data_IF_427109489919
#
_entry.id   IF_427109489919
#
_cell.length_a   1.000
_cell.length_b   1.000
_cell.length_c   1.000
_cell.angle_alpha   90.00
_cell.angle_beta   90.00
_cell.angle_gamma   90.00
#
_symmetry.space_group_name_H-M   'P 1'
#
loop_
_entity.id
_entity.type
_entity.pdbx_description
1 polymer ?
#
# COMPACT_ATOMS: atom_id res chain seq x y z
N UNK A 1 -35.39 -15.63 33.36
CA UNK A 1 -34.80 -14.55 33.07
C UNK A 1 -33.44 -15.21 33.70
N UNK A 2 -32.64 -14.87 32.39
CA UNK A 2 -31.12 -14.76 32.50
C UNK A 2 -30.70 -15.13 30.77
N UNK A 3 -30.48 -13.60 30.32
CA UNK A 3 -30.01 -13.39 28.72
C UNK A 3 -28.05 -13.47 29.38
N UNK A 4 -27.74 -14.52 29.09
CA UNK A 4 -26.19 -14.51 28.59
C UNK A 4 -25.92 -14.47 26.94
N UNK A 5 -25.20 -13.17 27.28
CA UNK A 5 -24.32 -12.47 26.11
C UNK A 5 -22.97 -13.08 26.27
N UNK A 6 -22.85 -14.37 25.35
CA UNK A 6 -21.18 -14.83 24.57
C UNK A 6 -21.01 -14.45 23.58
N UNK A 7 -20.15 -13.48 24.12
CA UNK A 7 -18.71 -12.76 23.19
C UNK A 7 -18.55 -13.38 21.79
N UNK A 8 -18.59 -12.14 20.96
CA UNK A 8 -17.93 -12.13 19.78
C UNK A 8 -16.45 -11.55 19.44
N UNK A 9 -15.61 -12.75 20.33
CA UNK A 9 -14.44 -12.88 19.94
C UNK A 9 -13.84 -14.22 19.25
N UNK A 10 -13.77 -13.74 18.01
CA UNK A 10 -13.96 -15.02 17.07
C UNK A 10 -11.98 -15.63 17.38
N UNK A 11 -11.96 -16.55 17.67
CA UNK A 11 -10.34 -16.97 17.89
C UNK A 11 -10.51 -17.88 16.51
N UNK A 12 -9.80 -17.73 15.21
CA UNK A 12 -9.71 -18.20 14.34
C UNK A 12 -8.19 -18.67 14.75
N UNK A 13 -8.79 -19.99 15.44
CA UNK A 13 -7.38 -21.20 15.39
C UNK A 13 -7.55 -22.98 15.18
N UNK A 14 -8.62 -22.45 14.35
CA UNK A 14 -8.41 -24.41 13.35
C UNK A 14 -8.45 -24.10 12.28
N UNK A 15 -7.73 -24.89 11.50
CA UNK A 15 -7.68 -25.16 9.61
C UNK A 15 -8.90 -25.43 9.24
N UNK A 16 -9.82 -25.91 10.25
CA UNK A 16 -11.39 -26.12 9.80
C UNK A 16 -12.25 -24.54 9.54
N UNK A 17 -11.67 -23.84 10.44
CA UNK A 17 -12.54 -22.88 10.46
C UNK A 17 -11.96 -21.73 8.90
N UNK A 18 -10.63 -22.03 8.77
CA UNK A 18 -10.08 -21.45 8.12
C UNK A 18 -10.92 -21.80 6.26
N UNK A 19 -11.02 -22.95 6.51
CA UNK A 19 -11.71 -23.97 5.07
C UNK A 19 -13.36 -23.40 5.03
N UNK A 20 -13.89 -23.74 6.17
CA UNK A 20 -15.59 -23.17 6.81
C UNK A 20 -15.46 -21.92 5.82
N UNK A 21 -14.29 -20.64 6.20
CA UNK A 21 -15.02 -18.89 5.92
C UNK A 21 -14.27 -19.03 4.29
N UNK A 22 -13.21 -19.60 3.89
CA UNK A 22 -13.07 -19.54 2.47
C UNK A 22 -14.48 -20.23 1.16
N UNK A 23 -14.83 -21.38 2.15
CA UNK A 23 -15.80 -21.75 1.53
C UNK A 23 -17.35 -20.67 1.53
N UNK A 24 -16.95 -20.16 2.83
CA UNK A 24 -18.53 -19.33 3.01
C UNK A 24 -19.24 -18.32 1.53
N UNK A 25 -19.97 -17.79 2.09
CA UNK A 25 -20.95 -16.99 0.51
C UNK A 25 -20.39 -15.27 1.37
N UNK A 26 -19.72 -15.04 0.29
CA UNK A 26 -19.02 -13.25 0.57
C UNK A 26 -20.41 -12.61 0.51
N UNK A 27 -20.42 -11.90 1.29
CA UNK A 27 -21.38 -10.87 1.06
C UNK A 27 -21.77 -10.03 0.10
N UNK A 28 -21.14 -9.38 -0.72
CA UNK A 28 -20.75 -8.99 -1.88
C UNK A 28 -20.48 -10.35 -2.86
N UNK A 29 -21.00 -10.99 -3.60
CA UNK A 29 -21.01 -11.92 -4.60
C UNK A 29 -20.29 -12.02 -5.64
N UNK A 30 -19.37 -12.15 -5.60
CA UNK A 30 -18.07 -12.15 -6.90
C UNK A 30 -18.50 -11.74 -8.14
N UNK A 31 -17.81 -10.95 -8.97
CA UNK A 31 -18.51 -10.78 -9.94
C UNK A 31 -17.93 -11.81 -10.75
N UNK A 32 -18.81 -12.62 -11.44
CA UNK A 32 -18.61 -13.23 -12.74
C UNK A 32 -18.08 -12.19 -14.21
N UNK A 33 -17.40 -11.49 -14.12
CA UNK A 33 -16.55 -10.74 -15.56
C UNK A 33 -15.52 -11.61 -16.00
N UNK A 34 -15.85 -10.93 -16.96
CA UNK A 34 -15.45 -12.21 -18.35
C UNK A 34 -13.83 -12.18 -18.51
N UNK A 35 -12.90 -12.89 -19.23
CA UNK A 35 -11.63 -12.77 -18.97
C UNK A 35 -10.67 -12.13 -18.03
N UNK A 36 -10.40 -12.52 -16.73
CA UNK A 36 -9.33 -11.60 -15.92
C UNK A 36 -7.91 -11.34 -16.57
N UNK A 37 -7.75 -9.78 -16.10
CA UNK A 37 -6.44 -9.55 -16.76
C UNK A 37 -5.79 -9.79 -16.40
N UNK A 38 -4.86 -11.05 -16.86
CA UNK A 38 -3.72 -11.94 -15.80
C UNK A 38 -2.22 -11.29 -15.98
N UNK A 39 -1.98 -11.19 -14.88
CA UNK A 39 -0.09 -10.82 -14.13
C UNK A 39 1.01 -12.02 -14.10
N UNK A 40 2.01 -11.91 -14.36
CA UNK A 40 3.05 -12.66 -13.61
C UNK A 40 3.01 -12.76 -12.28
N UNK A 41 3.04 -11.43 -11.67
CA UNK A 41 2.91 -11.37 -10.12
C UNK A 41 2.42 -9.73 -9.99
N UNK A 42 1.78 -9.63 -8.68
CA UNK A 42 1.05 -8.35 -8.26
C UNK A 42 1.45 -8.50 -6.66
N UNK A 43 1.62 -7.05 -6.53
CA UNK A 43 2.17 -6.69 -5.13
C UNK A 43 0.82 -5.54 -4.62
N UNK A 44 0.42 -5.77 -3.50
CA UNK A 44 -0.30 -4.70 -2.93
C UNK A 44 0.16 -4.90 -1.41
N UNK A 45 -0.02 -3.44 -0.77
CA UNK A 45 0.07 -2.73 0.36
C UNK A 45 -0.92 -1.96 1.54
N UNK A 46 -0.56 -1.52 2.28
CA UNK A 46 -1.28 -0.21 2.78
C UNK A 46 -2.53 -0.61 2.91
N UNK A 47 -3.52 -1.65 2.68
CA UNK A 47 -4.56 -1.70 2.50
C UNK A 47 -5.48 -1.14 4.12
N UNK A 48 -4.79 -1.32 5.26
CA UNK A 48 -5.62 -1.21 6.32
C UNK A 48 -6.76 -1.55 6.78
N UNK A 49 -7.06 -2.77 6.51
CA UNK A 49 -8.85 -3.66 6.95
C UNK A 49 -8.72 -2.98 8.09
N UNK A 50 -10.08 -2.93 9.16
CA UNK A 50 -10.28 -2.50 10.45
C UNK A 50 -10.34 -0.87 10.53
N UNK A 51 -10.31 0.06 9.43
CA UNK A 51 -9.88 1.08 9.30
C UNK A 51 -11.07 1.78 8.88
N UNK A 52 -11.60 2.64 8.88
CA UNK A 52 -12.58 4.00 7.75
C UNK A 52 -11.93 3.88 6.47
N UNK A 53 -11.06 4.15 6.56
CA UNK A 53 -10.00 5.02 5.23
C UNK A 53 -10.23 3.71 4.37
N UNK A 54 -9.94 2.61 4.65
CA UNK A 54 -9.94 1.53 3.62
C UNK A 54 -10.75 1.26 2.50
N UNK A 55 -10.67 1.75 1.21
CA UNK A 55 -11.59 1.10 -0.06
C UNK A 55 -11.22 0.21 -0.23
N UNK A 56 -11.96 -0.29 0.61
CA UNK A 56 -12.33 -2.40 0.51
C UNK A 56 -13.42 -2.25 -1.01
N UNK A 57 -14.04 -1.60 -1.06
CA UNK A 57 -14.60 -1.73 -2.66
C UNK A 57 -14.21 -1.68 -3.89
N UNK A 58 -13.43 -0.93 -3.84
CA UNK A 58 -12.22 -0.59 -4.63
C UNK A 58 -11.39 -1.87 -5.10
N UNK A 59 -10.78 -1.86 -3.82
CA UNK A 59 -10.32 -3.34 -3.77
C UNK A 59 -10.74 -4.87 -4.25
N UNK A 60 -12.09 -4.61 -3.84
CA UNK A 60 -12.79 -5.83 -4.41
C UNK A 60 -13.06 -5.97 -5.67
N UNK A 61 -13.45 -5.07 -6.19
CA UNK A 61 -13.32 -5.39 -7.99
C UNK A 61 -12.06 -5.18 -8.51
N UNK A 62 -11.02 -4.64 -7.95
CA UNK A 62 -9.88 -5.41 -8.22
C UNK A 62 -9.15 -6.91 -8.35
N UNK A 63 -9.90 -7.27 -7.20
CA UNK A 63 -9.71 -8.66 -6.96
C UNK A 63 -10.42 -9.36 -7.97
N UNK A 64 -11.40 -9.13 -8.04
CA UNK A 64 -12.71 -9.37 -9.06
C UNK A 64 -12.14 -9.66 -10.63
N UNK A 65 -11.48 -8.75 -11.38
CA UNK A 65 -10.87 -8.13 -12.82
C UNK A 65 -9.03 -9.04 -12.85
N UNK A 66 -8.65 -8.71 -11.85
CA UNK A 66 -6.96 -9.41 -12.10
C UNK A 66 -6.93 -10.68 -11.47
N UNK A 67 -6.39 -11.31 -12.36
CA UNK A 67 -5.28 -12.40 -11.83
C UNK A 67 -3.93 -12.76 -11.63
N UNK A 68 -3.01 -13.68 -11.11
CA UNK A 68 -1.99 -13.72 -11.10
C UNK A 68 -1.41 -15.19 -10.76
N UNK A 69 -0.19 -15.01 -11.16
CA UNK A 69 1.05 -16.58 -10.76
C UNK A 69 1.30 -16.41 -8.88
N UNK A 70 1.71 -15.12 -8.88
CA UNK A 70 2.18 -15.10 -7.41
C UNK A 70 1.37 -13.61 -7.32
N UNK A 71 1.29 -13.73 -6.13
CA UNK A 71 0.52 -12.41 -5.30
C UNK A 71 1.03 -12.06 -4.16
N UNK A 72 1.94 -10.87 -4.12
CA UNK A 72 2.66 -10.48 -2.57
C UNK A 72 1.97 -9.41 -1.69
N UNK A 73 1.81 -9.80 -0.23
CA UNK A 73 1.12 -8.82 0.35
C UNK A 73 2.02 -8.00 1.34
N UNK A 74 2.47 -6.87 0.64
CA UNK A 74 3.44 -6.15 1.30
C UNK A 74 3.28 -4.91 2.38
N UNK A 75 2.88 -6.13 3.66
CA UNK A 75 2.85 -5.61 5.06
C UNK A 75 1.19 -4.54 4.71
N UNK A 76 0.66 -4.28 6.34
CA UNK A 76 -0.08 -3.26 6.78
C UNK A 76 -1.36 -3.56 5.88
N UNK A 77 -1.44 -4.52 5.70
CA UNK A 77 -3.30 -5.59 5.00
C UNK A 77 -4.52 -5.13 6.40
N UNK A 78 -4.01 -5.50 7.02
CA UNK A 78 -4.98 -5.33 8.36
C UNK A 78 -4.45 -3.96 9.33
N UNK A 79 -4.99 -3.36 9.79
CA UNK A 79 -5.16 -2.25 11.37
C UNK A 79 -5.30 -2.73 12.22
N UNK A 80 -4.25 -3.54 12.95
CA UNK A 80 -4.62 -4.37 14.26
C UNK A 80 -4.28 -2.84 15.52
N UNK A 81 -3.53 -1.88 14.77
CA UNK A 81 -3.08 -0.77 16.07
C UNK A 81 -4.84 -0.13 15.94
N UNK A 82 -5.65 0.21 14.78
CA UNK A 82 -7.14 1.00 14.99
C UNK A 82 -8.06 -0.56 15.53
N UNK A 83 -7.72 -1.84 15.17
CA UNK A 83 -9.00 -2.56 15.52
C UNK A 83 -8.72 -2.62 17.64
N UNK A 84 -7.49 -2.28 17.62
CA UNK A 84 -7.10 -2.60 19.56
C UNK A 84 -8.07 -1.47 19.64
N UNK A 85 -8.11 -0.12 19.23
CA UNK A 85 -8.92 1.25 20.02
C UNK A 85 -9.93 1.14 20.14
N UNK A 86 -10.86 0.73 18.71
CA UNK A 86 -11.72 0.91 18.23
C UNK A 86 -12.31 -0.23 17.51
N UNK A 87 -13.17 -1.87 17.81
CA UNK A 87 -13.62 -2.17 16.61
C UNK A 87 -14.23 -2.20 15.64
N UNK A 88 -13.99 -1.96 14.24
CA UNK A 88 -14.50 -1.50 13.06
C UNK A 88 -14.13 -2.55 12.01
N UNK A 89 -15.05 -3.36 11.74
CA UNK A 89 -15.10 -4.85 10.93
C UNK A 89 -16.30 -4.57 9.82
N UNK A 90 -16.74 -3.97 8.90
CA UNK A 90 -17.75 -4.11 7.86
C UNK A 90 -17.42 -5.30 7.36
N UNK A 91 -18.67 -5.73 6.62
CA UNK A 91 -19.07 -6.84 5.90
C UNK A 91 -17.91 -7.44 4.63
N UNK A 92 -17.38 -5.71 4.19
CA UNK A 92 -16.69 -5.56 2.85
C UNK A 92 -15.05 -6.04 3.14
N UNK A 93 -14.73 -5.67 4.58
CA UNK A 93 -13.32 -6.21 4.85
C UNK A 93 -13.45 -7.89 4.78
N UNK A 94 -14.32 -8.92 5.08
CA UNK A 94 -14.10 -10.25 5.14
C UNK A 94 -14.29 -10.37 3.40
N UNK A 95 -14.99 -9.98 2.83
CA UNK A 95 -15.20 -9.94 1.32
C UNK A 95 -13.40 -9.79 0.65
N UNK A 96 -12.96 -8.99 1.08
CA UNK A 96 -11.50 -8.96 0.59
C UNK A 96 -10.71 -10.09 1.02
N UNK A 97 -10.79 -10.70 2.35
CA UNK A 97 -10.28 -11.76 2.89
C UNK A 97 -10.35 -13.14 1.92
N UNK A 98 -12.00 -13.18 2.16
CA UNK A 98 -12.20 -14.10 1.67
C UNK A 98 -11.55 -14.56 -0.19
N UNK A 99 -11.70 -12.69 -1.29
CA UNK A 99 -10.86 -13.12 -2.64
C UNK A 99 -9.64 -13.69 -2.03
N UNK A 100 -8.82 -13.02 -1.12
CA UNK A 100 -7.55 -13.81 -1.04
C UNK A 100 -6.97 -14.74 -0.75
N UNK A 101 -7.76 -15.91 -0.07
CA UNK A 101 -8.00 -17.06 0.33
C UNK A 101 -8.26 -17.92 -0.71
N UNK A 102 -9.07 -17.14 -1.25
CA UNK A 102 -10.04 -17.85 -2.83
C UNK A 102 -8.54 -18.23 -3.75
N UNK A 103 -7.99 -16.94 -4.14
CA UNK A 103 -6.67 -16.93 -4.94
C UNK A 103 -5.59 -17.99 -4.58
N UNK A 104 -5.56 -18.01 -3.42
CA UNK A 104 -4.46 -19.19 -2.57
C UNK A 104 -5.19 -20.52 -3.07
N UNK A 105 -5.89 -20.94 -2.92
CA UNK A 105 -6.62 -21.97 -2.88
C UNK A 105 -6.70 -22.27 -4.69
N UNK A 106 -7.31 -21.20 -5.13
CA UNK A 106 -7.07 -21.49 -7.17
C UNK A 106 -5.41 -22.03 -7.52
N UNK A 107 -4.36 -21.63 -6.72
CA UNK A 107 -3.25 -21.80 -6.96
C UNK A 107 -2.43 -20.83 -6.85
N UNK A 108 -2.85 -19.31 -7.15
CA UNK A 108 -1.90 -18.65 -7.06
C UNK A 108 -0.92 -18.17 -5.46
N UNK A 109 0.30 -18.19 -5.86
CA UNK A 109 1.11 -18.24 -5.14
C UNK A 109 1.52 -17.13 -3.97
N UNK A 110 0.67 -17.04 -2.61
CA UNK A 110 0.23 -15.91 -2.13
C UNK A 110 1.95 -16.22 -1.14
N UNK A 111 2.65 -14.85 -1.06
CA UNK A 111 3.08 -14.24 -0.09
C UNK A 111 3.06 -13.29 0.86
N UNK A 112 2.83 -13.27 2.29
CA UNK A 112 2.53 -12.56 2.89
C UNK A 112 3.73 -11.57 4.00
N UNK A 113 3.97 -10.47 3.52
CA UNK A 113 5.45 -9.74 4.52
C UNK A 113 4.68 -8.74 5.75
N UNK A 114 4.23 -9.24 6.67
CA UNK A 114 3.74 -7.97 8.05
C UNK A 114 4.65 -6.81 8.07
N UNK A 115 3.90 -5.76 7.50
CA UNK A 115 4.25 -4.61 7.85
C UNK A 115 3.94 -4.09 9.54
N UNK A 116 4.60 -2.70 9.79
CA UNK A 116 3.71 -2.21 11.48
C UNK A 116 2.26 -2.50 12.00
N UNK A 117 1.54 -2.34 11.27
CA UNK A 117 0.07 -2.23 12.22
C UNK A 117 -0.51 -3.64 12.05
N UNK A 118 0.38 -4.79 11.08
CA UNK A 118 0.28 -5.87 11.30
C UNK A 118 0.94 -6.52 11.82
N UNK A 119 1.89 -5.98 13.01
CA UNK A 119 3.19 -6.33 13.66
C UNK A 119 2.80 -7.76 14.20
N UNK A 120 1.61 -8.03 14.72
CA UNK A 120 1.34 -9.35 15.42
C UNK A 120 1.36 -10.69 14.24
N UNK A 121 1.56 -10.50 13.24
CA UNK A 121 1.43 -11.59 12.08
C UNK A 121 2.98 -11.86 11.96
N UNK A 122 3.85 -11.01 12.80
CA UNK A 122 5.80 -11.50 12.42
C UNK A 122 6.13 -12.52 13.02
N UNK A 123 5.71 -13.11 14.49
CA UNK A 123 5.66 -14.17 14.93
C UNK A 123 5.48 -14.87 14.32
N UNK A 124 4.72 -15.07 13.02
CA UNK A 124 4.12 -16.70 12.70
C UNK A 124 5.18 -16.55 11.07
N UNK A 125 6.24 -15.72 11.17
CA UNK A 125 6.99 -15.77 9.81
C UNK A 125 7.54 -17.23 9.70
N UNK A 126 7.46 -17.77 8.62
CA UNK A 126 8.22 -19.50 8.39
C UNK A 126 6.40 -20.24 8.24
N UNK A 127 5.30 -19.74 8.43
CA UNK A 127 4.57 -20.91 8.65
C UNK A 127 3.55 -20.92 7.26
N UNK A 128 2.38 -21.81 6.95
CA UNK A 128 1.77 -20.85 5.71
C UNK A 128 0.45 -20.92 6.19
N UNK A 129 -0.92 -20.39 5.80
CA UNK A 129 -1.69 -20.68 6.54
C UNK A 129 -2.95 -20.38 5.10
N UNK A 130 -3.48 -21.53 5.37
CA UNK A 130 -4.48 -21.65 3.91
C UNK A 130 -4.14 -21.67 2.70
N UNK A 131 -2.60 -21.66 2.30
CA UNK A 131 -2.19 -20.85 1.07
C UNK A 131 -1.42 -19.90 0.86
N UNK A 132 -0.93 -18.80 2.01
CA UNK A 132 -0.57 -18.35 1.86
C UNK A 132 0.71 -18.21 2.98
N UNK A 133 1.82 -18.14 2.21
CA UNK A 133 3.17 -17.91 3.14
C UNK A 133 3.30 -16.35 3.88
N UNK A 134 3.81 -16.48 5.16
CA UNK A 134 4.09 -15.87 5.84
C UNK A 134 5.61 -15.40 6.17
N UNK A 135 6.33 -14.29 5.50
CA UNK A 135 7.70 -14.60 5.42
C UNK A 135 8.09 -12.84 6.06
N UNK A 136 9.21 -12.65 6.87
CA UNK A 136 9.49 -11.25 7.03
C UNK A 136 10.02 -10.23 5.82
N UNK A 137 10.44 -10.84 4.89
CA UNK A 137 11.39 -10.58 3.28
C UNK A 137 11.11 -11.65 2.43
N UNK A 138 11.03 -11.16 1.09
CA UNK A 138 11.21 -12.26 -0.01
C UNK A 138 12.41 -11.89 -1.25
N UNK A 139 12.96 -12.81 -1.47
CA UNK A 139 13.28 -12.18 -3.09
C UNK A 139 12.77 -13.11 -3.77
N UNK A 140 12.14 -11.90 -5.33
CA UNK A 140 11.63 -12.48 -6.15
C UNK A 140 12.49 -12.00 -7.18
N UNK A 141 12.33 -13.26 -8.27
CA UNK A 141 12.78 -13.24 -9.34
C UNK A 141 12.27 -12.89 -10.50
N UNK A 142 12.22 -11.75 -11.32
CA UNK A 142 11.63 -11.05 -12.47
C UNK A 142 11.24 -12.11 -13.54
N UNK A 143 10.81 -11.69 -14.89
CA UNK A 143 10.61 -12.49 -15.75
C UNK A 143 11.67 -12.40 -16.65
N UNK A 144 12.61 -10.99 -16.48
CA UNK A 144 13.55 -10.52 -16.75
C UNK A 144 14.75 -11.02 -16.49
N UNK A 145 14.72 -11.79 -14.95
CA UNK A 145 16.06 -12.01 -14.13
C UNK A 145 16.82 -10.69 -13.65
N UNK A 146 16.10 -9.63 -13.29
CA UNK A 146 15.92 -9.42 -11.89
C UNK A 146 15.71 -9.69 -10.52
N UNK A 147 17.17 -9.59 -9.75
CA UNK A 147 16.18 -10.03 -8.08
C UNK A 147 16.11 -8.41 -7.49
N UNK A 148 14.21 -8.90 -7.31
CA UNK A 148 13.80 -7.95 -6.13
C UNK A 148 13.92 -8.31 -5.19
N UNK A 149 14.20 -7.09 -3.74
CA UNK A 149 14.32 -7.47 -2.61
C UNK A 149 12.73 -6.88 -2.03
N UNK A 150 11.71 -8.02 -1.45
CA UNK A 150 10.43 -7.50 -1.21
C UNK A 150 10.63 -7.19 0.52
N UNK A 151 9.99 -6.04 0.89
CA UNK A 151 9.93 -5.89 2.23
C UNK A 151 8.80 -5.23 2.61
N UNK A 152 8.28 -4.74 3.63
CA UNK A 152 7.33 -3.51 3.85
C UNK A 152 7.93 -2.60 4.17
N UNK A 153 9.01 -2.00 4.60
CA UNK A 153 9.62 -0.41 4.64
C UNK A 153 9.99 -0.07 5.99
N UNK A 154 8.70 -0.16 7.14
CA UNK A 154 8.55 -0.02 8.24
C UNK A 154 10.10 -0.07 9.15
N UNK A 155 11.08 -0.61 8.90
CA UNK A 155 11.81 -1.37 9.42
C UNK A 155 13.44 -0.20 9.41
N UNK A 156 13.36 0.64 8.46
CA UNK A 156 14.12 1.90 7.79
C UNK A 156 13.30 3.34 8.68
N UNK A 157 12.04 3.47 9.40
CA UNK A 157 11.88 4.61 9.88
C UNK A 157 12.72 5.23 11.05
N UNK A 158 12.95 3.92 11.47
CA UNK A 158 14.28 4.44 12.77
C UNK A 158 15.62 4.89 12.42
N UNK A 159 16.10 4.53 11.16
CA UNK A 159 17.05 5.56 10.28
C UNK A 159 17.08 6.26 9.33
N UNK A 160 15.71 7.08 9.00
CA UNK A 160 15.09 8.20 8.62
C UNK A 160 14.98 9.15 9.87
N UNK A 161 14.63 8.47 11.02
CA UNK A 161 14.07 9.42 11.67
C UNK A 161 15.44 10.05 12.67
N UNK A 162 16.31 9.06 12.76
CA UNK A 162 17.31 9.84 13.43
C UNK A 162 18.81 10.75 13.22
N UNK A 163 18.01 10.92 11.66
CA UNK A 163 18.43 12.10 10.81
C UNK A 163 17.19 13.48 10.86
N UNK A 164 16.91 13.66 11.89
CA UNK A 164 15.80 14.60 12.02
C UNK A 164 16.23 15.54 12.44
N UNK A 165 17.51 15.96 13.00
CA UNK A 165 18.72 17.18 13.75
C UNK A 165 18.79 17.67 11.92
N UNK A 166 18.88 16.98 11.15
CA UNK A 166 19.60 17.60 9.74
C UNK A 166 18.08 18.31 9.62
N UNK A 167 16.57 18.02 9.17
CA UNK A 167 15.65 18.38 9.06
C UNK A 167 15.51 19.83 9.81
N UNK A 168 15.28 19.49 10.92
CA UNK A 168 15.24 21.17 12.24
C UNK A 168 16.35 22.27 11.61
N UNK A 169 17.61 21.70 11.31
CA UNK A 169 18.58 22.86 10.55
C UNK A 169 17.82 23.07 9.67
N UNK A 170 17.52 22.50 8.70
CA UNK A 170 16.41 22.99 7.43
C UNK A 170 15.36 23.87 8.00
N UNK A 171 14.93 23.24 8.60
CA UNK A 171 13.94 24.52 8.99
C UNK A 171 13.79 25.29 9.72
N UNK A 172 15.20 25.55 10.56
CA UNK A 172 15.41 27.12 11.45
C UNK A 172 16.29 27.93 10.16
N UNK A 173 17.07 27.27 9.49
CA UNK A 173 17.23 27.95 8.22
C UNK A 173 16.37 28.70 7.16
N UNK A 174 15.11 27.71 6.44
CA UNK A 174 14.30 28.24 6.11
C UNK A 174 13.31 28.81 7.27
N UNK A 175 12.81 28.84 8.46
CA UNK A 175 12.21 30.01 9.19
C UNK A 175 13.38 31.29 9.36
N UNK A 176 14.69 31.49 9.40
CA UNK A 176 14.90 32.65 9.16
C UNK A 176 15.09 33.36 7.59
N UNK A 177 15.59 32.31 6.63
CA UNK A 177 14.69 32.90 5.55
C UNK A 177 13.19 33.58 5.18
N UNK A 178 12.24 33.02 5.66
CA UNK A 178 10.67 33.56 6.13
C UNK A 178 10.86 34.68 6.67
N UNK A 179 11.40 35.20 8.02
CA UNK A 179 11.39 35.78 8.94
C UNK A 179 12.43 37.15 8.09
N UNK A 180 13.55 36.56 7.70
CA UNK A 180 14.01 38.23 6.21
C UNK A 180 13.56 38.18 5.25
N UNK A 181 12.25 36.99 4.53
CA UNK A 181 11.56 37.67 3.70
C UNK A 181 10.49 38.90 4.52
N UNK A 182 10.11 38.84 5.41
CA UNK A 182 8.81 39.46 5.72
C UNK A 182 9.34 40.65 6.29
N UNK A 183 10.76 40.58 6.56
CA UNK A 183 11.65 42.17 7.08
C UNK A 183 11.58 42.52 5.24
N UNK A 184 12.04 42.06 4.73
CA UNK A 184 12.36 42.63 3.35
C UNK A 184 10.60 43.14 2.44
N UNK A 185 9.97 42.07 2.83
CA UNK A 185 8.46 42.36 2.61
C UNK A 185 7.64 44.06 3.36
N UNK A 186 8.37 44.30 4.41
CA UNK A 186 8.03 45.11 5.27
C UNK A 186 8.85 46.27 5.01
N UNK A 187 9.80 46.37 3.78
CA UNK A 187 11.00 47.20 3.39
C UNK A 187 9.84 47.42 2.14
N UNK A 188 9.63 46.70 2.02
CA UNK A 188 8.71 46.51 0.47
C UNK A 188 7.32 47.34 0.20
N UNK A 189 6.89 46.99 1.38
CA UNK A 189 5.55 48.41 1.90
C UNK A 189 5.80 49.10 1.61
N UNK A 190 6.46 49.56 2.76
CA UNK A 190 7.42 51.02 2.71
C UNK A 190 7.62 51.56 1.52
N UNK A 191 7.98 51.28 0.71
CA UNK A 191 8.00 51.54 -1.00
C UNK A 191 7.06 51.16 -1.88
N UNK A 192 5.90 51.05 -1.32
CA UNK A 192 4.97 50.39 -2.22
C UNK A 192 4.77 49.83 -3.27
N UNK A 193 5.52 48.36 -3.06
CA UNK A 193 5.46 47.22 -3.95
C UNK A 193 4.70 46.04 -3.21
N UNK A 194 3.68 45.40 -4.04
CA UNK A 194 2.64 44.39 -3.80
C UNK A 194 3.13 43.25 -2.96
N UNK A 195 2.18 42.15 -1.92
CA UNK A 195 2.27 41.78 -1.14
C UNK A 195 1.95 40.24 -2.08
N UNK A 196 2.87 39.46 -0.59
CA UNK A 196 2.48 37.71 -0.68
C UNK A 196 2.92 36.75 0.37
N UNK A 197 2.25 35.22 0.81
CA UNK A 197 0.86 35.21 0.89
C UNK A 197 1.20 33.36 1.64
N UNK A 198 0.19 33.09 2.08
CA UNK A 198 -0.16 31.64 3.12
C UNK A 198 0.60 30.71 2.58
N UNK A 199 0.70 30.48 1.26
CA UNK A 199 1.43 29.13 0.47
C UNK A 199 2.69 28.85 0.71
N UNK A 200 3.94 29.58 1.51
CA UNK A 200 4.83 29.42 2.68
C UNK A 200 4.67 28.59 3.30
N UNK A 201 3.72 28.05 4.33
CA UNK A 201 3.89 27.00 5.00
C UNK A 201 3.28 25.90 4.94
N UNK A 202 2.11 25.72 3.91
CA UNK A 202 1.99 24.63 3.02
C UNK A 202 2.93 24.29 1.72
N UNK A 203 4.01 25.09 1.52
CA UNK A 203 5.09 24.70 1.13
C UNK A 203 6.20 23.94 1.72
N UNK A 204 6.26 24.60 2.82
CA UNK A 204 7.21 23.97 4.23
C UNK A 204 6.88 22.44 4.83
N UNK A 205 5.62 22.00 4.70
CA UNK A 205 4.90 20.46 5.06
C UNK A 205 4.82 20.15 3.94
N UNK A 206 4.96 20.56 2.87
CA UNK A 206 5.46 19.36 1.34
C UNK A 206 6.54 19.35 1.44
N UNK A 207 7.67 20.14 1.48
CA UNK A 207 9.14 20.24 1.21
C UNK A 207 9.10 19.49 1.93
N UNK A 208 9.03 19.34 2.98
CA UNK A 208 9.71 18.57 4.89
C UNK A 208 8.60 16.50 4.32
N UNK A 209 8.36 16.70 3.82
CA UNK A 209 7.60 15.26 3.43
C UNK A 209 7.59 14.51 2.50
N UNK A 210 8.01 15.60 1.16
CA UNK A 210 9.11 15.67 -0.55
C UNK A 210 10.37 15.24 0.36
N UNK A 211 11.25 15.39 1.14
CA UNK A 211 12.13 15.39 1.64
C UNK A 211 12.25 14.08 2.49
N UNK A 212 11.26 13.82 3.48
CA UNK A 212 11.08 12.46 4.16
C UNK A 212 10.95 11.40 3.50
N UNK A 213 9.98 11.39 2.16
CA UNK A 213 10.29 10.72 1.19
C UNK A 213 10.89 9.84 0.68
N UNK A 214 11.92 11.39 -0.13
CA UNK A 214 13.12 11.20 -1.27
C UNK A 214 14.02 10.28 0.06
N UNK A 215 14.48 10.81 1.33
CA UNK A 215 15.66 9.56 1.85
C UNK A 215 14.97 8.30 2.95
N UNK A 216 13.44 8.03 2.38
CA UNK A 216 13.36 6.84 2.95
C UNK A 216 13.16 6.11 1.57
N UNK A 217 13.18 6.44 0.50
CA UNK A 217 13.59 5.65 -0.94
C UNK A 217 14.98 5.39 -1.20
N UNK A 218 15.84 6.46 -0.75
CA UNK A 218 17.32 6.33 -0.61
C UNK A 218 17.95 5.55 0.06
N UNK A 219 17.52 5.05 0.76
CA UNK A 219 17.93 4.56 2.62
C UNK A 219 17.51 2.94 2.25
N UNK A 220 16.44 2.80 1.80
CA UNK A 220 15.60 1.24 1.08
C UNK A 220 16.05 0.80 0.02
N UNK A 221 16.81 1.46 -0.67
CA UNK A 221 17.71 1.53 -2.57
C UNK A 221 18.89 0.81 -1.75
N UNK A 222 19.65 1.72 -1.30
CA UNK A 222 21.32 1.18 -0.46
C UNK A 222 20.86 0.02 0.12
N UNK A 223 20.08 0.03 1.07
CA UNK A 223 20.12 -0.93 2.04
C UNK A 223 19.63 -2.83 0.62
N UNK A 224 19.22 -2.29 -0.11
CA UNK A 224 18.73 -3.24 -1.20
C UNK A 224 20.18 -3.50 -2.08
N UNK A 225 20.69 -2.60 -2.63
CA UNK A 225 21.70 -2.80 -3.04
C UNK A 225 22.93 -3.37 -2.81
N UNK A 226 23.34 -3.17 -1.01
CA UNK A 226 24.50 -3.70 -0.08
C UNK A 226 23.84 -5.12 -0.02
N UNK A 227 23.13 -5.83 -0.55
CA UNK A 227 22.43 -6.94 -0.51
C UNK A 227 22.46 -7.81 -1.91
N UNK A 228 23.01 -7.36 -2.66
CA UNK A 228 23.77 -7.04 -4.49
C UNK A 228 22.17 -7.67 -4.72
N UNK A 229 20.90 -7.35 -4.95
CA UNK A 229 19.87 -7.30 -5.51
C UNK A 229 19.58 -6.51 -6.24
N UNK A 230 19.26 -6.50 -7.31
CA UNK A 230 18.58 -5.65 -8.21
C UNK A 230 17.61 -4.48 -8.29
N UNK A 231 16.99 -4.60 -7.34
CA UNK A 231 15.97 -3.92 -6.90
C UNK A 231 15.19 -4.45 -5.57
N UNK A 232 14.20 -3.52 -5.29
CA UNK A 232 13.13 -3.26 -4.22
C UNK A 232 12.39 -2.91 -3.77
N UNK A 233 11.20 -3.98 -3.27
CA UNK A 233 9.68 -3.34 -3.51
C UNK A 233 9.03 -3.42 -2.25
N UNK A 234 8.46 -2.21 -2.21
CA UNK A 234 7.74 -1.82 -0.56
C UNK A 234 6.22 -0.96 -0.45
N UNK A 235 6.27 -0.98 0.31
CA UNK A 235 4.52 0.06 0.45
C UNK A 235 5.14 1.12 1.60
N UNK A 236 4.58 1.09 2.59
CA UNK A 236 4.69 2.00 4.41
C UNK A 236 4.86 3.08 4.02
N UNK A 237 4.86 3.74 2.39
CA UNK A 237 4.75 5.29 2.71
C UNK A 237 3.76 6.07 1.80
N UNK A 238 3.10 4.77 1.53
CA UNK A 238 1.26 5.14 0.24
C UNK A 238 1.43 6.27 -0.70
N UNK A 239 2.88 6.07 -1.77
CA UNK A 239 3.74 6.73 -2.47
C UNK A 239 3.61 6.08 -3.88
N UNK A 240 2.65 5.63 -4.25
CA UNK A 240 3.17 4.87 -5.43
C UNK A 240 3.95 5.01 -6.43
N UNK A 241 5.20 4.60 -6.65
CA UNK A 241 6.14 5.43 -7.44
C UNK A 241 7.35 4.05 -8.52
N UNK A 242 7.79 4.34 -9.60
CA UNK A 242 8.67 3.69 -9.91
C UNK A 242 10.04 4.63 -10.20
N UNK A 243 11.21 4.38 -10.11
CA UNK A 243 12.34 4.86 -9.89
C UNK A 243 13.42 4.33 -10.27
N UNK A 244 14.64 4.46 -10.48
CA UNK A 244 15.58 4.32 -10.59
C UNK A 244 17.04 4.94 -9.29
N UNK A 245 17.22 4.49 -8.76
CA UNK A 245 17.98 5.03 -7.28
C UNK A 245 19.39 3.79 -7.29
N UNK A 246 20.48 5.25 -7.56
CA UNK A 246 22.13 4.81 -7.69
C UNK A 246 21.85 3.36 -7.93
N UNK A 247 21.18 2.74 -9.23
CA UNK A 247 21.70 2.04 -10.32
C UNK A 247 20.52 0.54 -9.39
N UNK A 248 19.99 0.47 -8.52
CA UNK A 248 18.94 0.21 -8.10
C UNK A 248 17.60 0.25 -8.34
N UNK A 249 16.49 -0.73 -8.92
CA UNK A 249 15.56 -0.23 -9.51
C UNK A 249 14.26 -0.34 -7.67
N UNK A 250 13.74 0.82 -7.73
CA UNK A 250 12.99 1.16 -6.60
C UNK A 250 11.45 0.79 -6.82
N UNK A 251 10.33 0.46 -6.44
CA UNK A 251 8.95 -0.07 -6.56
C UNK A 251 8.26 0.16 -5.11
N UNK A 252 7.16 1.32 -5.61
CA UNK A 252 6.45 1.57 -4.25
C UNK A 252 4.85 1.04 -4.23
N UNK A 253 4.71 0.31 -3.89
CA UNK A 253 2.93 -0.29 -5.08
C UNK A 253 1.84 0.97 -4.30
N UNK A 254 2.05 1.68 -3.48
CA UNK A 254 1.55 2.63 -2.92
C UNK A 254 0.32 2.22 -1.97
N UNK A 255 -0.91 2.54 -2.15
CA UNK A 255 -2.22 2.35 -0.34
C UNK A 255 -3.39 1.46 -1.14
N UNK A 256 -4.09 1.26 -0.75
CA UNK A 256 -5.68 1.41 -0.90
C UNK A 256 -6.43 2.30 0.45
N UNK A 257 -5.97 2.99 0.24
CA UNK A 257 -6.81 4.25 1.07
C UNK A 257 -6.92 5.23 0.90
N UNK A 258 -6.13 6.33 -0.37
CA UNK A 258 -5.74 7.02 -1.05
C UNK A 258 -5.66 6.60 -2.53
N UNK A 259 -4.36 6.14 -2.68
CA UNK A 259 -4.12 6.50 -3.88
C UNK A 259 -4.54 4.95 -5.03
N UNK A 260 -5.34 3.81 -4.26
CA UNK A 260 -5.58 2.90 -4.59
C UNK A 260 -5.39 2.31 -5.55
N UNK A 261 -4.02 1.81 -5.55
CA UNK A 261 -2.79 1.02 -6.45
C UNK A 261 -2.45 -0.35 -5.76
N UNK A 262 -1.62 -0.70 -7.25
CA UNK A 262 -1.02 -1.85 -7.36
C UNK A 262 0.36 -2.06 -8.31
N UNK A 263 1.18 -2.23 -7.98
CA UNK A 263 2.50 -2.87 -8.85
C UNK A 263 2.22 -3.87 -9.32
N UNK A 264 2.64 -4.02 -10.54
CA UNK A 264 2.23 -5.33 -11.70
C UNK A 264 3.44 -5.46 -12.40
N UNK A 265 3.50 -7.16 -12.49
CA UNK A 265 4.44 -7.42 -13.18
C UNK A 265 4.20 -8.48 -14.80
N UNK A 266 4.13 -8.05 -16.12
CA UNK A 266 3.77 -8.71 -16.53
C UNK A 266 4.74 -9.81 -17.60
N UNK A 267 4.07 -10.37 -17.88
CA UNK A 267 4.73 -12.05 -18.30
C UNK A 267 6.44 -11.66 -19.18
N UNK A 268 6.32 -10.52 -19.52
CA UNK A 268 7.67 -9.83 -20.21
C UNK A 268 9.02 -9.22 -19.10
N UNK A 269 8.20 -9.35 -17.87
CA UNK A 269 9.19 -8.69 -17.03
C UNK A 269 8.82 -7.53 -16.59
N UNK A 270 8.29 -6.22 -17.81
CA UNK A 270 8.07 -5.33 -17.48
C UNK A 270 7.13 -5.30 -16.17
N UNK A 271 7.31 -4.10 -15.16
CA UNK A 271 6.31 -3.22 -14.44
C UNK A 271 5.66 -2.08 -14.89
N UNK A 272 4.86 -2.22 -13.83
CA UNK A 272 4.14 -0.92 -14.10
C UNK A 272 2.94 -0.49 -12.60
N UNK A 273 2.65 0.44 -12.88
CA UNK A 273 1.98 0.74 -11.30
C UNK A 273 0.25 1.09 -12.11
N UNK A 274 -0.95 0.18 -11.29
CA UNK A 274 -2.13 0.30 -11.79
C UNK A 274 -2.97 1.31 -10.69
N UNK A 275 -3.62 2.51 -11.34
CA UNK A 275 -4.19 3.22 -11.14
C UNK A 275 -5.69 2.67 -10.93
N UNK A 276 -6.11 2.26 -9.84
CA UNK A 276 -7.37 1.41 -10.18
C UNK A 276 -8.77 2.35 -10.51
N UNK A 277 -8.67 3.09 -9.50
CA UNK A 277 -9.81 4.36 -10.18
C UNK A 277 -9.62 4.68 -11.93
N UNK A 278 -8.92 5.15 -12.36
CA UNK A 278 -8.63 5.25 -13.59
C UNK A 278 -8.93 4.34 -14.28
N UNK A 279 -8.58 2.55 -13.95
CA UNK A 279 -9.59 1.63 -14.73
C UNK A 279 -10.57 1.35 -14.55
N UNK A 280 -11.27 1.74 -13.36
CA UNK A 280 -12.69 2.00 -13.08
C UNK A 280 -13.58 2.95 -14.16
N UNK A 281 -13.04 3.99 -13.91
CA UNK A 281 -13.55 4.84 -15.00
C UNK A 281 -13.68 5.01 -16.20
N UNK A 282 -12.41 4.27 -16.76
CA UNK A 282 -12.18 3.74 -17.80
C UNK A 282 -13.31 2.61 -18.72
N UNK A 283 -13.49 1.44 -17.74
CA UNK A 283 -14.73 0.78 -18.10
C UNK A 283 -15.79 0.84 -18.04
N UNK A 284 -16.11 2.08 -17.19
CA UNK A 284 -17.65 2.54 -17.01
C UNK A 284 -17.87 3.34 -18.60
N UNK A 285 -17.10 4.36 -18.76
CA UNK A 285 -16.39 5.16 -20.01
C UNK A 285 -16.78 3.88 -21.27
N UNK A 286 -15.76 2.92 -21.47
CA UNK A 286 -16.36 2.11 -22.64
C UNK A 286 -17.78 1.36 -22.65
N UNK A 287 -18.51 0.78 -21.37
CA UNK A 287 -20.07 0.52 -22.03
C UNK A 287 -20.72 1.47 -21.96
N UNK A 288 -20.64 2.88 -21.30
CA UNK A 288 -21.56 4.10 -21.59
C UNK A 288 -22.33 4.22 -23.12
N UNK A 289 -21.17 4.33 -24.41
CA UNK A 289 -21.70 4.09 -25.81
C UNK A 289 -22.75 2.91 -25.91
N UNK A 290 -22.73 1.66 -25.69
CA UNK A 290 -22.90 0.29 -25.81
C UNK A 290 -25.05 0.26 -25.02
N UNK A 291 -24.98 1.14 -24.02
CA UNK A 291 -25.88 1.64 -23.26
C UNK A 291 -27.50 2.43 -24.03
N UNK A 292 -26.63 3.31 -24.86
CA UNK A 292 -27.55 4.32 -25.66
C UNK A 292 -27.96 3.75 -26.90
N UNK A 293 -27.15 2.86 -27.64
CA UNK A 293 -27.56 1.86 -28.56
C UNK A 293 -28.94 0.64 -28.22
N UNK A 294 -28.88 0.53 -27.35
CA UNK A 294 -29.90 -0.59 -26.94
C UNK A 294 -31.06 -0.07 -25.72
N UNK A 295 -30.98 1.31 -26.06
CA UNK A 295 -32.85 2.05 -25.95
C UNK A 295 -33.36 2.71 -27.07
#
# INVERSE_FOLDING_TARGET
MTTDATDATGHFADVTDLFDFANSRPHRPEQASGDRRRYRTIWISDVHLGTRGCNADMLIDFLDHVDSDTMYLVGDIIDGWQLKKRFFWPAAHNDVIWRLMKRARRGTRMVYIPGNHDEMFRQFAGLDFGGIKIRRKAVHETADGRRLLVLHGDEFDAITLSHRWLAHVGDAAYTALMTLNRAVSAVRRKFGMPYWSLSKHAKAKVKNAVAFISRFEEIVAEAAGSRGVDGVVCGHIHTAEIREIAGVAYYNDGDWVEGCTALVEHFDGRMEILHWADEIARREAAEAPLALAAA
#
